data_IF_158704655087
#
_entry.id   IF_158704655087
#
_cell.length_a   1.000
_cell.length_b   1.000
_cell.length_c   1.000
_cell.angle_alpha   90.00
_cell.angle_beta   90.00
_cell.angle_gamma   90.00
#
_symmetry.space_group_name_H-M   'P 1'
#
loop_
_entity.id
_entity.type
_entity.pdbx_description
1 polymer ?
#
# COMPACT_ATOMS: atom_id res chain seq x y z
N UNK A 1 -0.29 -43.54 14.62
CA UNK A 1 -0.23 -42.63 13.97
C UNK A 1 0.53 -42.83 12.66
N UNK A 2 -0.06 -43.14 11.89
CA UNK A 2 1.02 -43.98 10.90
C UNK A 2 2.24 -43.01 10.32
N UNK A 3 3.43 -43.60 9.69
CA UNK A 3 4.63 -43.17 9.17
C UNK A 3 4.15 -41.58 8.18
N UNK A 4 3.61 -42.39 7.24
CA UNK A 4 2.84 -41.39 6.27
C UNK A 4 2.52 -39.99 6.80
N UNK A 5 1.38 -40.54 7.64
CA UNK A 5 0.92 -39.36 8.50
C UNK A 5 2.00 -38.29 8.44
N UNK A 6 3.43 -38.73 9.59
CA UNK A 6 4.28 -38.11 10.32
C UNK A 6 5.01 -37.17 9.15
N UNK A 7 5.43 -37.89 7.90
CA UNK A 7 6.31 -37.53 6.96
C UNK A 7 5.86 -36.16 6.33
N UNK A 8 4.01 -36.43 6.38
CA UNK A 8 3.00 -35.54 5.24
C UNK A 8 3.05 -34.28 6.14
N UNK A 9 2.67 -34.05 7.42
CA UNK A 9 2.59 -33.22 8.50
C UNK A 9 3.94 -32.49 8.20
N UNK A 10 5.49 -33.15 8.66
CA UNK A 10 6.66 -32.59 8.52
C UNK A 10 7.25 -32.16 7.53
N UNK A 11 6.56 -32.79 6.11
CA UNK A 11 7.21 -32.05 5.13
C UNK A 11 6.26 -30.78 4.41
N UNK A 12 4.94 -30.84 4.74
CA UNK A 12 4.35 -29.45 4.63
C UNK A 12 4.51 -28.38 5.83
N UNK A 13 4.80 -28.76 6.88
CA UNK A 13 5.18 -28.24 8.29
C UNK A 13 6.53 -27.03 7.75
N UNK A 14 7.84 -28.35 7.43
CA UNK A 14 8.33 -27.66 6.80
C UNK A 14 8.97 -26.74 5.64
N UNK A 15 7.84 -26.92 4.58
CA UNK A 15 7.61 -25.85 3.57
C UNK A 15 7.70 -24.58 4.18
N UNK A 16 6.22 -25.21 4.97
CA UNK A 16 5.32 -23.56 5.45
C UNK A 16 5.93 -22.77 5.78
N UNK A 17 7.02 -23.56 6.74
CA UNK A 17 8.15 -22.58 7.76
C UNK A 17 9.06 -21.90 7.28
N UNK A 18 9.59 -22.74 6.11
CA UNK A 18 10.61 -21.79 4.68
C UNK A 18 10.24 -21.07 3.92
N UNK A 19 9.21 -20.89 3.84
CA UNK A 19 8.17 -20.01 2.93
C UNK A 19 7.80 -18.89 3.52
N UNK A 20 7.26 -18.81 4.73
CA UNK A 20 7.31 -17.67 6.06
C UNK A 20 8.38 -17.23 6.47
N UNK A 21 9.66 -18.20 6.61
CA UNK A 21 11.13 -16.93 6.79
C UNK A 21 11.56 -16.28 5.59
N UNK A 22 11.44 -17.20 4.86
CA UNK A 22 11.71 -16.21 3.00
C UNK A 22 11.00 -15.02 2.97
N UNK A 23 9.45 -15.13 3.02
CA UNK A 23 8.37 -14.08 2.72
C UNK A 23 8.62 -13.16 4.02
N UNK A 24 9.02 -13.59 5.43
CA UNK A 24 9.06 -12.04 6.08
C UNK A 24 10.67 -11.14 6.28
N UNK A 25 11.58 -12.38 5.71
CA UNK A 25 12.61 -11.24 5.46
C UNK A 25 12.45 -10.14 4.25
N UNK A 26 12.09 -11.31 2.80
CA UNK A 26 12.26 -10.12 1.68
C UNK A 26 11.13 -9.02 2.41
N UNK A 27 9.85 -9.32 2.66
CA UNK A 27 8.55 -8.34 3.14
C UNK A 27 9.61 -7.20 3.96
N UNK A 28 10.48 -7.61 4.82
CA UNK A 28 10.96 -6.72 5.87
C UNK A 28 12.05 -5.74 5.32
N UNK A 29 13.02 -6.58 4.21
CA UNK A 29 14.50 -5.93 3.66
C UNK A 29 13.72 -4.87 2.22
N UNK A 30 12.46 -5.21 1.77
CA UNK A 30 12.13 -4.54 0.92
C UNK A 30 10.77 -3.61 1.01
N UNK A 31 10.52 -3.40 2.62
CA UNK A 31 10.02 -2.20 2.87
C UNK A 31 9.57 -1.17 2.46
N UNK A 32 9.11 -1.00 1.66
CA UNK A 32 8.94 0.74 1.15
C UNK A 32 8.28 1.85 2.20
N UNK A 33 8.85 2.75 2.18
CA UNK A 33 9.04 3.75 3.91
C UNK A 33 7.96 4.67 2.71
N UNK A 34 6.52 4.50 2.70
CA UNK A 34 5.58 5.69 2.22
C UNK A 34 5.71 6.86 3.01
N UNK A 35 5.53 8.32 2.56
CA UNK A 35 5.07 9.32 3.69
C UNK A 35 3.67 9.15 4.27
N UNK A 36 3.65 9.03 5.38
CA UNK A 36 2.29 9.15 6.04
C UNK A 36 1.44 10.11 5.82
N UNK A 37 1.85 11.39 5.40
CA UNK A 37 0.71 12.21 4.55
C UNK A 37 0.32 11.64 4.02
N UNK A 38 0.28 10.69 2.80
CA UNK A 38 -0.12 10.31 1.84
C UNK A 38 -1.51 9.43 2.04
N UNK A 39 -1.43 8.70 3.57
CA UNK A 39 -3.03 8.20 4.02
C UNK A 39 -3.70 9.07 4.60
N UNK A 40 -2.86 10.46 5.21
CA UNK A 40 -3.67 11.46 5.53
C UNK A 40 -4.25 12.31 4.41
N UNK A 41 -3.99 12.44 3.59
CA UNK A 41 -4.75 13.12 2.36
C UNK A 41 -5.69 12.07 1.68
N UNK A 42 -5.40 10.63 1.49
CA UNK A 42 -6.03 10.05 0.86
C UNK A 42 -7.43 9.64 2.04
N UNK A 43 -7.49 9.52 2.77
CA UNK A 43 -8.34 9.85 3.80
C UNK A 43 -9.44 11.09 4.27
N UNK A 44 -8.75 11.78 4.15
CA UNK A 44 -9.95 13.20 3.11
C UNK A 44 -10.49 12.98 2.02
N UNK A 45 -10.04 12.06 1.04
CA UNK A 45 -10.68 11.98 -0.08
C UNK A 45 -12.05 11.01 -0.07
N UNK A 46 -12.91 11.56 -0.72
CA UNK A 46 -13.91 10.52 -1.26
C UNK A 46 -13.79 9.32 -1.33
N UNK A 47 -12.79 8.60 -1.68
CA UNK A 47 -12.46 7.28 -1.65
C UNK A 47 -13.00 6.95 -2.90
N UNK A 48 -13.67 7.75 -3.98
CA UNK A 48 -14.45 7.31 -4.91
C UNK A 48 -13.72 6.76 -6.37
N UNK A 49 -12.51 6.60 -6.25
CA UNK A 49 -11.54 6.08 -7.44
C UNK A 49 -12.10 6.21 -8.83
N UNK A 50 -12.60 7.72 -9.02
CA UNK A 50 -13.37 7.98 -10.06
C UNK A 50 -12.74 8.79 -11.40
N UNK A 51 -11.40 8.79 -11.01
CA UNK A 51 -11.01 9.71 -12.51
C UNK A 51 -10.75 11.02 -12.22
N UNK A 52 -11.97 12.09 -11.86
CA UNK A 52 -12.38 12.87 -12.43
C UNK A 52 -11.61 14.04 -12.13
N UNK A 53 -10.30 13.37 -11.27
CA UNK A 53 -8.79 14.52 -10.95
C UNK A 53 -8.24 14.02 -11.86
N UNK A 54 -7.97 13.34 -13.34
CA UNK A 54 -7.09 13.31 -13.54
C UNK A 54 -6.09 12.03 -12.93
N UNK A 55 -6.24 11.52 -12.59
CA UNK A 55 -5.07 10.18 -11.30
C UNK A 55 -5.79 9.26 -11.70
N UNK A 56 -5.30 7.96 -11.56
CA UNK A 56 -6.26 6.59 -11.83
C UNK A 56 -6.61 6.22 -10.72
N UNK A 57 -6.80 6.74 -9.47
CA UNK A 57 -6.98 6.60 -8.25
C UNK A 57 -7.14 7.55 -6.75
N UNK A 58 -7.35 7.80 -5.89
CA UNK A 58 -7.60 8.11 -4.37
C UNK A 58 -5.90 8.80 -4.24
N UNK A 59 -5.24 7.14 -3.83
CA UNK A 59 -4.04 7.14 -3.62
C UNK A 59 -3.35 7.97 -4.47
N UNK A 60 -3.05 7.95 -5.80
CA UNK A 60 -2.48 8.37 -6.58
C UNK A 60 -2.74 9.69 -6.65
N UNK A 61 -3.26 10.12 -6.75
CA UNK A 61 -4.37 11.68 -6.53
C UNK A 61 -3.50 12.37 -4.80
N UNK A 62 -3.67 11.54 -4.11
CA UNK A 62 -2.51 11.65 -2.78
C UNK A 62 -1.43 11.97 -2.59
N UNK A 63 -0.93 10.79 -3.47
CA UNK A 63 0.81 10.72 -3.82
C UNK A 63 1.18 11.63 -4.18
N UNK A 64 0.84 12.20 -5.61
CA UNK A 64 0.95 13.34 -6.08
C UNK A 64 0.67 14.49 -5.28
N UNK A 65 -0.08 14.97 -4.60
CA UNK A 65 -0.64 16.07 -3.93
C UNK A 65 0.86 16.25 -2.75
N UNK A 66 1.01 14.95 -2.24
CA UNK A 66 2.01 15.09 -0.78
C UNK A 66 3.22 15.11 -1.90
N UNK A 67 3.05 14.58 -2.99
CA UNK A 67 4.88 15.02 -3.69
C UNK A 67 4.83 16.70 -3.81
N UNK A 68 3.73 16.99 -4.58
CA UNK A 68 4.16 18.60 -4.85
C UNK A 68 3.71 19.71 -3.88
N UNK A 69 3.32 19.47 -2.67
CA UNK A 69 3.47 19.81 -1.19
C UNK A 69 5.18 19.84 -0.59
N UNK A 70 5.31 19.10 -1.17
CA UNK A 70 6.86 18.04 -0.48
C UNK A 70 8.34 19.06 -1.44
N UNK A 71 8.05 19.20 -2.92
CA UNK A 71 8.88 19.53 -3.59
C UNK A 71 8.76 20.82 -3.77
N UNK A 72 7.52 21.17 -4.01
CA UNK A 72 7.34 22.97 -4.56
C UNK A 72 6.93 23.60 -3.20
N UNK A 73 6.46 22.68 -2.22
CA UNK A 73 5.77 23.73 -1.21
C UNK A 73 4.50 24.37 -1.73
N UNK A 74 3.83 23.64 -2.65
CA UNK A 74 2.74 24.04 -2.92
C UNK A 74 1.63 22.77 -3.79
N UNK A 75 0.38 23.34 -3.52
CA UNK A 75 -1.33 22.33 -3.84
C UNK A 75 -1.40 22.84 -5.17
N UNK A 76 -1.17 23.91 -5.96
CA UNK A 76 -1.49 24.80 -6.87
C UNK A 76 -1.81 23.91 -8.15
N UNK A 77 -3.32 23.99 -8.21
CA UNK A 77 -3.35 23.01 -9.72
C UNK A 77 -4.04 21.87 -9.28
N UNK A 78 -3.71 21.13 -8.13
CA UNK A 78 -4.20 19.95 -7.53
C UNK A 78 -5.47 20.03 -6.85
N UNK A 79 -7.15 19.41 -7.61
CA UNK A 79 -7.81 19.85 -7.30
C UNK A 79 -8.70 18.59 -7.33
N UNK A 80 -9.44 17.72 -5.95
CA UNK A 80 -9.82 16.72 -6.42
C UNK A 80 -11.63 17.06 -6.69
N UNK A 81 -12.48 17.33 -7.74
CA UNK A 81 -13.98 17.76 -7.63
C UNK A 81 -14.71 17.14 -7.38
N UNK A 82 -14.62 15.86 -6.46
CA UNK A 82 -15.54 15.50 -5.91
C UNK A 82 -15.85 15.20 -4.99
N UNK A 83 -14.14 15.80 -4.28
CA UNK A 83 -14.09 15.81 -2.56
C UNK A 83 -14.37 17.34 -2.13
N UNK A 84 -14.75 18.09 -3.22
CA UNK A 84 -14.83 19.49 -2.88
C UNK A 84 -13.46 20.34 -2.55
N UNK A 85 -13.60 21.39 -1.82
CA UNK A 85 -13.02 22.83 -1.67
C UNK A 85 -12.96 22.86 -0.11
N UNK A 86 -13.95 22.53 0.53
CA UNK A 86 -13.06 22.48 2.08
C UNK A 86 -12.40 21.91 3.07
#
# INVERSE_FOLDING_TARGET
MDNIVIIAVTALGGLGLIAAVILYFIASKFKVYEDPRIDEVEEALPSANCGGCGFPGCRAFAEATVKEAKENKSIEGLNCPVGGND
#
